data_IF_425031687918
#
_entry.id   IF_425031687918
#
_cell.length_a   1.000
_cell.length_b   1.000
_cell.length_c   1.000
_cell.angle_alpha   90.00
_cell.angle_beta   90.00
_cell.angle_gamma   90.00
#
_symmetry.space_group_name_H-M   'P 1'
#
loop_
_entity.id
_entity.type
_entity.pdbx_description
1 polymer ?
#
# COMPACT_ATOMS: atom_id res chain seq x y z
N UNK A 1 -26.32 13.79 -27.44
CA UNK A 1 -26.51 14.01 -26.04
C UNK A 1 -27.02 16.05 -25.36
N UNK A 2 -27.61 16.15 -24.87
CA UNK A 2 -27.90 17.34 -23.74
C UNK A 2 -27.16 17.54 -22.79
N UNK A 3 -26.31 18.64 -22.46
CA UNK A 3 -25.37 19.14 -21.65
C UNK A 3 -25.86 18.39 -20.47
N UNK A 4 -27.47 18.43 -20.04
CA UNK A 4 -27.51 18.22 -18.53
C UNK A 4 -27.15 16.69 -18.18
N UNK A 5 -27.66 15.57 -19.37
CA UNK A 5 -27.04 14.26 -19.61
C UNK A 5 -25.84 13.86 -19.57
N UNK A 6 -25.03 14.80 -20.49
CA UNK A 6 -23.52 14.90 -20.20
C UNK A 6 -22.51 14.80 -18.55
N UNK A 7 -23.52 16.02 -18.12
CA UNK A 7 -23.00 16.15 -16.83
C UNK A 7 -23.54 14.94 -15.51
N UNK A 8 -24.85 14.42 -15.83
CA UNK A 8 -25.17 13.24 -15.46
C UNK A 8 -24.33 12.12 -15.05
N UNK A 9 -23.56 11.95 -16.38
CA UNK A 9 -22.80 10.42 -16.65
C UNK A 9 -21.70 10.87 -15.86
N UNK A 10 -20.85 12.20 -16.37
CA UNK A 10 -19.46 12.38 -15.66
C UNK A 10 -19.27 12.21 -13.72
N UNK A 11 -20.38 13.11 -13.57
CA UNK A 11 -20.31 12.89 -12.19
C UNK A 11 -20.75 11.35 -11.36
N UNK A 12 -21.59 10.70 -12.28
CA UNK A 12 -21.68 9.36 -11.92
C UNK A 12 -20.46 8.85 -12.04
N UNK A 13 -20.22 8.80 -13.40
CA UNK A 13 -18.80 8.50 -13.38
C UNK A 13 -17.25 8.78 -12.64
N UNK A 14 -17.32 9.49 -11.75
CA UNK A 14 -16.43 10.56 -11.08
C UNK A 14 -16.58 9.51 -9.51
N UNK A 15 -17.81 9.51 -9.58
CA UNK A 15 -18.19 8.76 -7.79
C UNK A 15 -17.90 7.34 -8.27
N UNK A 16 -18.05 6.75 -9.26
CA UNK A 16 -17.17 5.40 -9.11
C UNK A 16 -16.24 4.76 -9.42
N UNK A 17 -15.34 5.82 -10.09
CA UNK A 17 -13.90 6.19 -10.31
C UNK A 17 -13.27 6.23 -8.61
N UNK A 18 -14.29 7.34 -7.72
CA UNK A 18 -14.06 7.55 -6.78
C UNK A 18 -13.66 6.58 -5.35
N UNK A 19 -14.50 5.90 -5.41
CA UNK A 19 -14.81 4.88 -4.48
C UNK A 19 -14.03 3.66 -4.96
N UNK A 20 -13.30 3.56 -6.24
CA UNK A 20 -11.97 2.40 -6.69
C UNK A 20 -11.12 2.77 -6.34
N UNK A 21 -10.81 4.26 -6.52
CA UNK A 21 -9.34 4.37 -6.11
C UNK A 21 -9.66 4.49 -4.82
N UNK A 22 -10.09 4.73 -4.02
CA UNK A 22 -10.04 5.11 -2.41
C UNK A 22 -10.06 3.54 -1.70
N UNK A 23 -10.09 2.54 -2.16
CA UNK A 23 -9.83 1.23 -2.02
C UNK A 23 -8.73 0.94 -2.23
N UNK A 24 -7.80 1.12 -2.92
CA UNK A 24 -6.50 1.13 -3.51
C UNK A 24 -5.39 1.99 -2.05
N UNK A 25 -5.83 3.02 -2.29
CA UNK A 25 -5.00 4.15 -1.66
C UNK A 25 -5.40 4.01 -0.10
N UNK A 26 -6.44 3.33 0.35
CA UNK A 26 -6.85 3.04 1.52
C UNK A 26 -6.40 1.88 2.30
N UNK A 27 -6.19 0.86 1.04
CA UNK A 27 -5.25 -0.32 1.96
C UNK A 27 -3.75 0.00 1.42
N UNK A 28 -3.11 0.86 0.74
CA UNK A 28 -1.96 1.12 0.64
C UNK A 28 -1.92 1.35 1.82
N UNK A 29 -2.27 2.65 2.25
CA UNK A 29 -2.08 3.48 3.49
C UNK A 29 -2.20 1.93 4.89
N UNK A 30 -3.36 1.23 5.07
CA UNK A 30 -3.15 0.55 6.56
C UNK A 30 -2.09 -0.57 6.25
N UNK A 31 -1.79 -1.38 5.03
CA UNK A 31 -0.71 -2.33 4.91
C UNK A 31 0.69 -1.40 5.35
N UNK A 32 0.90 -0.57 5.09
CA UNK A 32 1.82 0.43 5.15
C UNK A 32 2.20 0.65 6.86
N UNK A 33 0.94 1.03 7.15
CA UNK A 33 0.70 1.39 8.37
C UNK A 33 0.94 -0.06 9.54
N UNK A 34 0.42 -1.12 8.83
CA UNK A 34 0.44 -2.32 10.04
C UNK A 34 2.26 -3.25 9.80
N UNK A 35 2.64 -2.58 8.48
CA UNK A 35 4.46 -3.15 8.24
C UNK A 35 5.18 -2.30 9.03
N UNK A 36 4.89 -1.04 9.24
CA UNK A 36 5.94 0.14 10.10
C UNK A 36 5.32 -0.49 11.24
N UNK A 37 4.52 -0.77 12.22
CA UNK A 37 4.25 -1.29 13.41
C UNK A 37 4.93 -2.52 13.55
N UNK A 38 4.64 -3.54 12.75
CA UNK A 38 5.60 -5.12 13.14
C UNK A 38 6.70 -4.82 13.00
N UNK A 39 7.50 -3.90 12.31
CA UNK A 39 8.91 -3.71 12.69
C UNK A 39 9.26 -2.79 13.47
N UNK A 40 8.34 -1.84 13.99
CA UNK A 40 9.03 -1.00 15.13
C UNK A 40 8.91 -2.55 16.62
N UNK A 41 8.06 -3.23 16.80
CA UNK A 41 7.79 -4.01 17.62
C UNK A 41 8.68 -5.10 17.67
N UNK A 42 9.40 -5.63 16.47
CA UNK A 42 10.44 -6.42 15.82
C UNK A 42 11.94 -6.16 16.31
N UNK A 43 11.77 -4.59 16.34
CA UNK A 43 13.09 -4.21 16.44
C UNK A 43 13.02 -3.65 18.31
N UNK A 44 11.96 -3.10 18.82
CA UNK A 44 12.09 -2.94 19.93
C UNK A 44 12.21 -4.32 21.53
N UNK A 45 12.22 -5.37 20.54
CA UNK A 45 12.46 -6.77 21.68
C UNK A 45 13.81 -7.24 21.15
N UNK A 46 14.07 -8.24 22.11
CA UNK A 46 15.23 -8.88 22.31
C UNK A 46 15.03 -10.05 21.04
N UNK A 47 16.36 -10.03 20.16
CA UNK A 47 16.12 -11.04 19.06
C UNK A 47 16.55 -12.47 19.54
N UNK A 48 15.47 -13.01 19.91
CA UNK A 48 15.19 -14.50 19.94
C UNK A 48 14.49 -15.41 19.50
N UNK A 49 14.54 -16.72 19.60
CA UNK A 49 13.96 -17.52 18.48
C UNK A 49 12.58 -17.49 18.12
N UNK A 50 11.81 -17.13 18.67
CA UNK A 50 10.53 -16.30 18.51
C UNK A 50 10.40 -15.00 17.49
N UNK A 51 11.47 -14.58 17.04
CA UNK A 51 11.53 -13.36 16.23
C UNK A 51 11.17 -14.10 14.90
N UNK A 52 11.55 -15.32 14.96
CA UNK A 52 11.87 -15.66 12.93
C UNK A 52 11.14 -15.65 12.45
N UNK A 53 9.59 -16.21 12.85
CA UNK A 53 8.83 -16.28 12.64
C UNK A 53 7.27 -15.01 12.04
N UNK A 54 7.90 -13.64 12.82
CA UNK A 54 7.54 -12.80 12.58
C UNK A 54 7.50 -11.74 12.07
N UNK A 55 9.33 -12.16 11.76
CA UNK A 55 10.31 -11.42 10.37
C UNK A 55 9.52 -12.29 9.16
N UNK A 56 9.59 -13.49 9.18
CA UNK A 56 8.47 -14.21 8.09
C UNK A 56 7.22 -13.32 7.51
N UNK A 57 6.45 -13.34 8.78
CA UNK A 57 4.87 -12.46 8.28
C UNK A 57 4.98 -10.90 8.03
N UNK A 58 5.84 -10.47 8.57
CA UNK A 58 6.11 -8.85 8.26
C UNK A 58 6.66 -8.98 6.73
N UNK A 59 7.85 -9.98 6.08
CA UNK A 59 7.90 -10.09 4.66
C UNK A 59 6.70 -10.43 3.96
N UNK A 60 5.65 -11.50 4.34
CA UNK A 60 4.60 -11.71 3.40
C UNK A 60 3.56 -10.18 3.31
N UNK A 61 3.49 -9.57 4.12
CA UNK A 61 2.74 -8.41 4.26
C UNK A 61 4.04 -7.18 3.52
N UNK A 62 5.05 -7.39 3.10
CA UNK A 62 5.69 -6.50 2.50
C UNK A 62 5.42 -7.07 1.15
N UNK A 63 5.76 -8.00 0.55
CA UNK A 63 5.15 -8.86 -0.33
C UNK A 63 3.68 -8.28 -1.05
N UNK A 64 2.98 -8.47 -0.31
CA UNK A 64 1.16 -8.04 -0.07
C UNK A 64 1.13 -6.54 -0.94
N UNK A 65 2.09 -5.47 0.33
CA UNK A 65 2.07 -4.21 -0.08
C UNK A 65 2.73 -3.50 -1.56
N UNK A 66 3.70 -4.65 -1.85
CA UNK A 66 4.12 -4.63 -3.11
C UNK A 66 3.47 -4.71 -4.44
N UNK A 67 2.32 -5.83 -3.80
CA UNK A 67 1.77 -6.55 -5.30
C UNK A 67 0.36 -5.24 -5.36
N UNK A 68 -0.13 -4.97 -4.36
CA UNK A 68 -1.18 -3.71 -4.35
C UNK A 68 -0.74 -2.34 -4.76
N UNK A 69 0.43 -1.78 -4.70
CA UNK A 69 1.10 -0.70 -5.34
C UNK A 69 1.04 -1.00 -6.68
N UNK A 70 1.82 -1.91 -7.37
CA UNK A 70 1.96 -1.84 -8.62
C UNK A 70 0.40 -1.94 -9.74
N UNK A 71 -0.23 -3.12 -8.70
CA UNK A 71 -1.72 -3.20 -8.91
C UNK A 71 -2.55 -1.59 -9.41
N UNK A 72 -1.98 -0.71 -8.10
CA UNK A 72 -2.56 0.76 -7.98
C UNK A 72 -1.81 1.44 -9.46
N UNK A 73 -0.82 1.17 -9.51
CA UNK A 73 0.05 2.28 -10.64
C UNK A 73 -0.75 1.84 -11.81
N UNK A 74 -0.79 -0.10 -12.03
CA UNK A 74 -1.30 -0.44 -13.53
C UNK A 74 -2.53 -0.10 -13.27
N UNK A 75 -3.41 -0.08 -12.44
CA UNK A 75 -4.43 0.63 -12.69
C UNK A 75 -4.98 2.26 -12.40
N UNK A 76 -3.90 2.99 -12.68
CA UNK A 76 -3.74 5.04 -13.09
C UNK A 76 -4.46 5.03 -11.79
N UNK A 77 -4.14 4.75 -10.38
CA UNK A 77 -5.06 4.89 -9.24
C UNK A 77 -3.68 6.03 -8.53
N UNK A 78 -2.64 5.49 -8.41
CA UNK A 78 -1.35 6.26 -8.22
C UNK A 78 -0.16 6.38 -9.77
N UNK A 79 0.55 7.48 -9.65
CA UNK A 79 1.84 7.90 -10.75
C UNK A 79 2.85 6.58 -10.41
N UNK A 80 3.45 6.19 -11.67
CA UNK A 80 4.60 6.00 -11.24
C UNK A 80 5.21 5.74 -10.15
N UNK A 81 5.78 7.66 -10.41
CA UNK A 81 7.04 7.88 -9.44
C UNK A 81 6.18 7.57 -8.17
N UNK A 82 5.16 7.93 -8.13
CA UNK A 82 4.75 8.03 -6.50
C UNK A 82 5.17 6.41 -6.19
N UNK A 83 4.16 5.44 -6.83
CA UNK A 83 4.65 3.75 -6.50
C UNK A 83 6.18 3.58 -6.17
N UNK A 84 7.04 4.05 -7.51
CA UNK A 84 8.47 3.62 -7.06
C UNK A 84 9.08 4.26 -5.54
N UNK A 85 9.00 5.77 -5.30
CA UNK A 85 8.81 6.46 -3.85
C UNK A 85 8.50 5.50 -2.49
N UNK A 86 7.06 5.05 -2.58
CA UNK A 86 6.57 3.84 -1.80
C UNK A 86 7.17 2.90 -1.69
N UNK A 87 7.67 2.34 -2.53
CA UNK A 87 8.31 1.10 -2.33
C UNK A 87 9.96 1.30 -1.58
N UNK A 88 10.56 2.14 -2.49
CA UNK A 88 11.55 3.22 -2.33
C UNK A 88 11.72 2.44 -0.49
N UNK A 89 10.81 3.55 0.56
CA UNK A 89 10.81 3.71 1.80
C UNK A 89 10.50 2.37 2.18
N UNK A 90 9.90 1.64 2.05
CA UNK A 90 9.43 0.35 2.44
C UNK A 90 10.65 -0.68 2.60
N UNK A 91 11.72 -0.41 1.55
CA UNK A 91 12.67 -1.21 1.38
C UNK A 91 13.76 -0.91 2.40
N UNK A 92 13.71 0.63 2.31
CA UNK A 92 14.79 1.31 3.47
C UNK A 92 14.07 0.82 5.06
N UNK A 93 13.14 0.81 5.05
CA UNK A 93 12.71 0.47 6.46
C UNK A 93 12.60 -1.34 6.71
N UNK A 94 12.54 -2.52 5.81
CA UNK A 94 12.71 -3.82 5.95
C UNK A 94 14.15 -3.96 6.01
N UNK A 95 15.38 -3.16 5.24
CA UNK A 95 16.73 -3.39 5.81
C UNK A 95 16.87 -3.72 7.21
N UNK A 96 16.70 -2.53 7.91
CA UNK A 96 16.44 -2.65 9.21
C UNK A 96 16.32 -4.03 10.44
N UNK A 97 15.90 -4.78 9.90
CA UNK A 97 15.65 -6.28 10.62
C UNK A 97 16.15 -7.38 9.63
N UNK A 98 16.85 -7.12 8.73
CA UNK A 98 18.07 -8.01 8.04
C UNK A 98 19.27 -7.68 8.92
N UNK A 99 19.56 -6.76 9.44
CA UNK A 99 20.61 -6.52 10.46
C UNK A 99 20.40 -6.84 12.02
#
# INVERSE_FOLDING_TARGET
>A
MNKKQKNRKIVSQNIRNRMVNRRYSSTIKTLSKLFLKQIKDILLKPKNEETIPKVNETLGIKNKLYSIIDKAVKKGVIHKNNGSRKKSKINKASIKIQY
#
